data_IF_024776488412
#
_entry.id   IF_024776488412
#
_cell.length_a   1.000
_cell.length_b   1.000
_cell.length_c   1.000
_cell.angle_alpha   90.00
_cell.angle_beta   90.00
_cell.angle_gamma   90.00
#
_symmetry.space_group_name_H-M   'P 1'
#
loop_
_entity.id
_entity.type
_entity.pdbx_description
1 polymer ?
#
# COMPACT_ATOMS: atom_id res chain seq x y z
N UNK A 1 62.03 -0.29 -2.11
CA UNK A 1 60.83 -0.51 -0.88
C UNK A 1 60.10 0.25 -1.62
N UNK A 2 60.15 1.61 -1.88
CA UNK A 2 58.95 2.83 -2.39
C UNK A 2 57.41 2.26 -3.06
N UNK A 3 58.31 1.86 -4.30
CA UNK A 3 57.46 1.20 -5.49
C UNK A 3 56.28 -0.16 -4.62
N UNK A 4 56.99 -1.02 -3.82
CA UNK A 4 56.55 -1.90 -3.30
C UNK A 4 55.19 -1.11 -2.03
N UNK A 5 55.62 -0.02 -1.74
CA UNK A 5 54.40 0.68 -0.61
C UNK A 5 53.15 0.83 -1.88
N UNK A 6 53.37 1.83 -2.83
CA UNK A 6 53.01 2.27 -3.26
C UNK A 6 51.56 0.86 -4.16
N UNK A 7 51.89 0.19 -4.62
CA UNK A 7 51.04 -1.28 -5.17
C UNK A 7 50.01 -1.80 -4.05
N UNK A 8 51.13 -1.66 -2.56
CA UNK A 8 49.94 -1.84 -1.62
C UNK A 8 48.72 -1.13 -0.70
N UNK A 9 49.23 0.41 -1.29
CA UNK A 9 47.82 2.08 -1.24
C UNK A 9 47.02 1.38 -2.57
N UNK A 10 47.83 1.32 -3.53
CA UNK A 10 46.88 1.18 -4.25
C UNK A 10 45.60 0.02 -4.47
N UNK A 11 46.57 -0.92 -4.38
CA UNK A 11 45.30 -1.94 -3.81
C UNK A 11 43.87 -2.25 -2.80
N UNK A 12 44.54 -1.23 -1.37
CA UNK A 12 43.85 -0.82 -0.66
C UNK A 12 42.77 -0.19 -0.69
N UNK A 13 43.08 1.17 -1.37
CA UNK A 13 41.76 2.05 -1.98
C UNK A 13 41.31 1.22 -2.79
N UNK A 14 41.48 0.61 -3.77
CA UNK A 14 40.68 -0.11 -4.67
C UNK A 14 39.94 -0.90 -3.93
N UNK A 15 40.32 -1.75 -2.67
CA UNK A 15 39.29 -2.88 -2.11
C UNK A 15 38.30 -2.10 -1.34
N UNK A 16 39.21 -0.54 -0.72
CA UNK A 16 37.72 -0.05 0.07
C UNK A 16 37.30 0.45 -0.94
N UNK A 17 37.17 1.03 -2.30
CA UNK A 17 36.35 1.61 -3.17
C UNK A 17 35.20 0.46 -3.48
N UNK A 18 35.49 -0.94 -3.85
CA UNK A 18 34.80 -2.00 -4.10
C UNK A 18 34.04 -2.18 -3.18
N UNK A 19 34.28 -2.31 -1.74
CA UNK A 19 33.50 -2.81 -0.44
C UNK A 19 32.79 -1.84 -0.28
N UNK A 20 32.99 -0.08 -0.52
CA UNK A 20 32.00 0.93 -0.41
C UNK A 20 30.61 0.91 -1.43
N UNK A 21 31.41 0.50 -2.26
CA UNK A 21 30.28 0.16 -3.75
C UNK A 21 29.37 -0.87 -3.65
N UNK A 22 30.13 -2.00 -3.24
CA UNK A 22 29.36 -3.35 -2.73
C UNK A 22 28.37 -2.74 -1.78
N UNK A 23 28.52 -2.37 -0.22
CA UNK A 23 27.54 -1.52 0.82
C UNK A 23 26.71 -0.87 -0.17
N UNK A 24 26.50 -0.09 -0.72
CA UNK A 24 25.74 0.91 -1.40
C UNK A 24 25.04 -0.18 -2.57
N UNK A 25 25.04 -0.88 -3.54
CA UNK A 25 24.61 -1.97 -3.98
C UNK A 25 24.10 -2.41 -3.26
N UNK A 26 24.00 -3.16 -1.89
CA UNK A 26 23.71 -3.68 -0.93
C UNK A 26 22.53 -2.85 -0.78
N UNK A 27 22.56 -1.82 -0.05
CA UNK A 27 21.29 -0.74 0.58
C UNK A 27 20.56 -0.68 -0.36
N UNK A 28 20.76 -0.53 -1.15
CA UNK A 28 19.95 0.16 -2.66
C UNK A 28 19.12 -1.14 -3.13
N UNK A 29 19.10 -2.01 -2.92
CA UNK A 29 18.53 -3.15 -3.36
C UNK A 29 17.15 -3.45 -2.31
N UNK A 30 17.93 -3.41 -0.65
CA UNK A 30 17.04 -3.28 0.33
C UNK A 30 16.08 -2.43 0.55
N UNK A 31 16.57 -0.88 0.11
CA UNK A 31 15.38 0.51 -0.37
C UNK A 31 14.07 -0.11 -1.29
N UNK A 32 14.97 -0.84 -2.29
CA UNK A 32 13.93 -1.38 -3.57
C UNK A 32 12.88 -2.13 -3.34
N UNK A 33 13.68 -3.09 -2.68
CA UNK A 33 12.97 -4.46 -2.09
C UNK A 33 11.71 -3.77 -0.85
N UNK A 34 11.80 -2.98 -0.47
CA UNK A 34 10.76 -1.87 0.51
C UNK A 34 9.69 -1.46 0.47
N UNK A 35 10.30 -0.62 -0.97
CA UNK A 35 9.31 -0.11 -2.06
C UNK A 35 8.75 -0.89 -2.74
N UNK A 36 8.72 -2.03 -3.25
CA UNK A 36 7.98 -2.86 -3.82
C UNK A 36 7.21 -3.90 -2.79
N UNK A 37 7.89 -3.73 -1.74
CA UNK A 37 6.92 -4.66 -0.48
C UNK A 37 5.74 -3.62 -0.29
N UNK A 38 5.92 -2.20 -0.03
CA UNK A 38 5.52 -1.11 0.60
C UNK A 38 3.82 -0.56 -0.75
N UNK A 39 4.33 -0.63 -2.06
CA UNK A 39 3.11 -0.71 -2.78
C UNK A 39 1.81 -1.52 -3.08
N UNK A 40 3.00 -3.33 -2.66
CA UNK A 40 1.90 -3.88 -2.91
C UNK A 40 1.22 -4.49 -1.35
N UNK A 41 1.40 -3.73 -0.42
CA UNK A 41 0.62 -4.21 0.66
C UNK A 41 -0.37 -3.13 0.53
N UNK A 42 -0.21 -1.92 0.02
CA UNK A 42 -1.49 -0.64 -0.15
C UNK A 42 -2.43 -1.09 -1.25
N UNK A 43 -1.89 -1.55 -1.75
CA UNK A 43 -2.95 -2.03 -3.35
C UNK A 43 -4.21 -2.77 -2.66
N UNK A 44 -4.46 -3.28 -2.03
CA UNK A 44 -5.20 -4.15 -1.28
C UNK A 44 -6.07 -3.05 -0.49
N UNK A 45 -5.97 -2.13 0.03
CA UNK A 45 -6.88 -0.92 0.64
C UNK A 45 -7.44 -0.14 -0.54
N UNK A 46 -6.96 0.01 -1.59
CA UNK A 46 -7.11 0.80 -2.83
C UNK A 46 -8.27 0.25 -3.47
N UNK A 47 -8.10 -1.29 -3.67
CA UNK A 47 -8.76 -2.16 -4.69
C UNK A 47 -10.16 -1.99 -3.45
N UNK A 48 -10.16 -2.72 -2.67
CA UNK A 48 -10.88 -3.11 -1.59
C UNK A 48 -12.14 -1.48 -1.50
N UNK A 49 -11.46 -0.56 -1.70
CA UNK A 49 -12.23 1.43 -1.65
C UNK A 49 -13.09 0.93 -2.65
N UNK A 50 -12.36 0.75 -4.14
CA UNK A 50 -13.08 0.70 -5.55
C UNK A 50 -13.85 -0.02 -5.53
N UNK A 51 -13.57 -1.60 -5.03
CA UNK A 51 -15.10 -2.35 -5.28
C UNK A 51 -16.30 -1.79 -4.08
N UNK A 52 -15.87 -1.60 -3.24
CA UNK A 52 -16.72 -1.44 -1.81
C UNK A 52 -17.74 -0.33 -2.48
N UNK A 53 -16.80 0.48 -2.70
CA UNK A 53 -18.04 1.89 -3.74
C UNK A 53 -18.49 1.63 -4.55
N UNK A 54 -17.88 0.73 -5.87
CA UNK A 54 -19.06 0.64 -7.20
C UNK A 54 -20.10 -0.29 -6.49
N UNK A 55 -20.26 -1.14 -5.07
CA UNK A 55 -21.31 -1.92 -4.79
C UNK A 55 -22.08 -0.86 -4.20
N UNK A 56 -21.75 0.27 -3.62
CA UNK A 56 -22.52 0.89 -2.74
C UNK A 56 -23.06 1.90 -3.40
N UNK A 57 -22.64 2.10 -4.66
CA UNK A 57 -23.28 3.28 -5.79
C UNK A 57 -24.40 2.35 -6.74
N UNK A 58 -24.33 1.08 -6.83
CA UNK A 58 -24.98 -0.12 -7.69
C UNK A 58 -25.99 -0.36 -6.57
N UNK A 59 -25.43 -0.99 -5.92
CA UNK A 59 -26.77 -1.60 -4.43
C UNK A 59 -27.63 -0.62 -3.67
N UNK A 60 -26.98 0.17 -3.39
CA UNK A 60 -27.52 1.05 -2.23
C UNK A 60 -27.54 2.74 -2.73
N UNK A 61 -27.75 3.11 -3.87
CA UNK A 61 -27.97 4.37 -4.41
C UNK A 61 -26.63 5.30 -3.63
N UNK A 62 -26.02 4.70 -3.07
CA UNK A 62 -24.56 6.15 -2.46
C UNK A 62 -24.09 6.87 -3.62
N UNK A 63 -24.37 8.32 -3.94
CA UNK A 63 -23.71 8.72 -4.97
C UNK A 63 -22.55 9.56 -4.35
N UNK A 64 -22.20 10.24 -3.56
CA UNK A 64 -21.08 10.94 -2.67
C UNK A 64 -20.49 9.57 -1.55
N UNK A 65 -19.63 9.45 -1.52
CA UNK A 65 -18.71 8.93 -0.85
C UNK A 65 -17.66 10.06 0.29
N UNK A 66 -17.90 9.88 1.34
CA UNK A 66 -17.16 10.99 2.09
C UNK A 66 -16.15 10.37 2.82
N UNK A 67 -16.75 9.14 3.54
CA UNK A 67 -15.63 7.69 4.72
C UNK A 67 -15.40 6.17 4.07
N UNK A 68 -14.24 6.37 4.08
CA UNK A 68 -14.26 4.90 4.06
C UNK A 68 -13.84 4.04 4.74
N UNK A 69 -14.28 3.16 5.85
CA UNK A 69 -13.94 2.22 6.78
C UNK A 69 -13.42 0.85 6.32
N UNK A 70 -13.01 0.31 6.50
CA UNK A 70 -12.04 -1.18 6.48
C UNK A 70 -12.28 -1.45 7.84
N UNK A 71 -13.34 -2.76 8.24
CA UNK A 71 -13.22 -3.60 9.63
C UNK A 71 -12.93 -5.04 9.24
N UNK A 72 -12.12 -5.21 10.10
CA UNK A 72 -11.92 -7.10 10.36
C UNK A 72 -12.24 -7.75 11.61
N UNK A 73 -13.00 -8.40 12.10
CA UNK A 73 -12.88 -9.65 13.36
C UNK A 73 -12.98 -10.48 12.48
N UNK A 74 -13.89 -11.74 12.61
CA UNK A 74 -14.22 -12.66 12.87
C UNK A 74 -14.33 -12.93 11.17
N UNK A 75 -15.14 -11.95 10.44
CA UNK A 75 -15.16 -11.44 8.80
C UNK A 75 -15.03 -9.81 8.85
N UNK A 76 -14.96 -9.41 7.51
CA UNK A 76 -13.96 -8.36 6.40
C UNK A 76 -15.55 -7.80 6.57
N UNK A 77 -15.62 -6.48 7.10
CA UNK A 77 -16.64 -5.66 6.29
C UNK A 77 -16.19 -3.88 6.08
N UNK A 78 -16.54 -3.42 5.18
CA UNK A 78 -16.39 -2.16 4.49
C UNK A 78 -17.09 -1.34 4.36
N UNK A 79 -16.91 -0.75 5.53
CA UNK A 79 -18.32 0.52 5.36
C UNK A 79 -17.83 2.19 4.43
N UNK A 80 -18.99 2.58 4.09
CA UNK A 80 -19.11 3.71 3.39
C UNK A 80 -20.07 4.79 3.85
N UNK A 81 -19.78 5.77 4.05
CA UNK A 81 -20.68 6.81 4.52
C UNK A 81 -21.05 8.20 3.32
N UNK A 82 -21.97 8.32 3.16
CA UNK A 82 -22.19 10.23 2.19
C UNK A 82 -23.36 10.01 2.24
N UNK A 83 -23.90 10.75 0.81
CA UNK A 83 -24.99 10.85 0.50
C UNK A 83 -25.80 10.14 -0.91
N UNK A 84 -27.09 9.93 -0.57
CA UNK A 84 -27.49 9.54 -1.75
C UNK A 84 -28.24 10.36 -2.59
N UNK A 85 -29.19 10.13 -3.92
CA UNK A 85 -29.90 11.00 -4.97
C UNK A 85 -30.63 11.95 -4.34
N UNK A 86 -31.08 11.66 -3.29
CA UNK A 86 -31.77 12.43 -2.84
C UNK A 86 -31.44 13.35 -1.59
N UNK A 87 -30.03 13.22 -1.42
CA UNK A 87 -28.87 14.11 -0.61
C UNK A 87 -29.33 13.70 0.68
N UNK A 88 -29.78 12.43 1.23
CA UNK A 88 -29.75 12.21 2.88
C UNK A 88 -28.06 11.44 2.75
N UNK A 89 -28.27 11.35 3.80
CA UNK A 89 -27.06 11.00 5.02
C UNK A 89 -27.36 9.46 5.09
N UNK A 90 -26.76 8.38 4.42
CA UNK A 90 -26.73 7.29 4.48
C UNK A 90 -25.30 5.98 4.73
N UNK A 91 -25.28 5.33 5.45
CA UNK A 91 -23.99 4.13 5.72
C UNK A 91 -24.44 3.11 5.29
N UNK A 92 -23.61 2.28 4.18
CA UNK A 92 -23.57 1.40 3.95
C UNK A 92 -22.52 0.53 3.76
N UNK A 93 -22.63 -0.91 4.65
CA UNK A 93 -21.91 -1.77 4.85
C UNK A 93 -21.78 -3.00 3.67
N UNK A 94 -20.85 -2.73 3.38
CA UNK A 94 -20.68 -4.18 2.45
C UNK A 94 -19.58 -5.05 3.03
N UNK A 95 -19.75 -6.47 3.24
CA UNK A 95 -18.82 -7.21 3.34
C UNK A 95 -18.37 -8.24 2.54
N UNK A 96 -17.01 -8.53 2.54
CA UNK A 96 -16.07 -8.89 1.50
C UNK A 96 -16.37 -10.22 1.17
N UNK A 97 -17.18 -11.10 1.77
CA UNK A 97 -17.92 -12.30 1.20
C UNK A 97 -18.62 -12.21 0.19
N UNK A 98 -19.18 -10.94 -0.50
CA UNK A 98 -20.31 -10.76 -1.73
C UNK A 98 -21.85 -11.34 -0.65
N UNK A 99 -22.24 -11.04 0.52
CA UNK A 99 -23.13 -11.43 1.59
C UNK A 99 -23.69 -9.77 1.28
N UNK A 100 -25.21 -10.05 1.53
CA UNK A 100 -26.25 -9.12 1.21
C UNK A 100 -25.88 -7.35 1.87
N UNK A 101 -25.71 -6.70 1.48
CA UNK A 101 -25.61 -5.27 1.23
C UNK A 101 -26.39 -4.67 2.28
N UNK A 102 -26.14 -3.96 3.47
CA UNK A 102 -26.76 -3.05 4.30
C UNK A 102 -26.87 -1.75 4.36
N UNK A 103 -27.78 -1.11 4.10
CA UNK A 103 -27.86 0.42 4.23
C UNK A 103 -28.81 0.70 5.64
N UNK A 104 -27.90 1.77 6.22
CA UNK A 104 -29.00 2.22 7.34
C UNK A 104 -28.89 4.09 7.14
N UNK A 105 -29.76 4.11 7.67
CA UNK A 105 -30.44 5.87 7.43
C UNK A 105 -30.81 6.43 8.83
#
# INVERSE_FOLDING_TARGET
MEGFLEELEEKKEKKRITVLLTLLAILLAILVTIIIFFVRTNQPMAQAKKEATAIAKTSANLETVDKFYWFTRKNTYFTLTGKNDKGTEIVVIVPKSGEKVTVLN
#
